data_IF_261953162845
#
_entry.id   IF_261953162845
#
_cell.length_a   1.000
_cell.length_b   1.000
_cell.length_c   1.000
_cell.angle_alpha   90.00
_cell.angle_beta   90.00
_cell.angle_gamma   90.00
#
_symmetry.space_group_name_H-M   'P 1'
#
loop_
_entity.id
_entity.type
_entity.pdbx_description
1 polymer ?
#
# COMPACT_ATOMS: atom_id res chain seq x y z
N UNK A 1 -37.38 -16.71 -6.52
CA UNK A 1 -38.47 -15.30 -6.07
C UNK A 1 -37.36 -14.35 -6.18
N UNK A 2 -37.51 -13.56 -7.59
CA UNK A 2 -37.47 -12.64 -7.97
C UNK A 2 -37.35 -11.34 -6.93
N UNK A 3 -36.22 -10.09 -7.09
CA UNK A 3 -35.86 -9.01 -6.10
C UNK A 3 -37.24 -8.49 -5.46
N UNK A 4 -38.28 -8.12 -7.20
CA UNK A 4 -39.48 -7.85 -7.47
C UNK A 4 -40.83 -8.52 -6.36
N UNK A 5 -40.33 -9.94 -6.34
CA UNK A 5 -41.58 -10.69 -5.42
C UNK A 5 -41.04 -10.35 -4.18
N UNK A 6 -40.14 -10.23 -3.50
CA UNK A 6 -39.57 -9.62 -1.58
C UNK A 6 -39.85 -8.28 -1.68
N UNK A 7 -40.08 -7.22 -2.45
CA UNK A 7 -40.59 -6.47 -2.70
C UNK A 7 -41.30 -6.22 -1.97
N UNK A 8 -42.67 -6.85 -2.81
CA UNK A 8 -43.99 -6.98 -3.15
C UNK A 8 -44.63 -7.48 -1.56
N UNK A 9 -44.05 -8.56 -1.57
CA UNK A 9 -44.28 -9.44 0.50
C UNK A 9 -44.09 -8.22 1.23
N UNK A 10 -43.21 -7.48 1.10
CA UNK A 10 -42.53 -6.31 2.49
C UNK A 10 -43.62 -4.98 2.75
N UNK A 11 -44.11 -4.61 1.39
CA UNK A 11 -45.09 -3.62 1.18
C UNK A 11 -46.00 -4.57 1.60
N UNK A 12 -46.89 -4.98 1.54
CA UNK A 12 -48.00 -5.52 1.83
C UNK A 12 -48.07 -6.01 3.29
N UNK A 13 -46.57 -6.37 4.14
CA UNK A 13 -46.30 -6.61 5.41
C UNK A 13 -46.63 -4.85 6.29
N UNK A 14 -45.82 -4.12 5.31
CA UNK A 14 -45.68 -2.84 5.81
C UNK A 14 -47.60 -2.35 6.01
N UNK A 15 -48.22 -2.16 4.73
CA UNK A 15 -49.68 -1.90 5.20
C UNK A 15 -50.73 -2.81 5.84
N UNK A 16 -50.25 -4.08 6.43
CA UNK A 16 -51.00 -4.87 7.62
C UNK A 16 -50.65 -4.47 8.66
N UNK A 17 -49.38 -4.23 9.30
CA UNK A 17 -48.78 -3.56 10.05
C UNK A 17 -48.49 -2.44 10.89
N UNK A 18 -48.36 -1.73 9.73
CA UNK A 18 -48.36 0.14 9.90
C UNK A 18 -46.81 0.47 10.33
N UNK A 19 -45.97 -0.81 9.64
CA UNK A 19 -45.07 -0.34 10.04
C UNK A 19 -43.68 0.61 8.70
N UNK A 20 -44.15 2.20 8.33
CA UNK A 20 -43.69 2.29 7.41
C UNK A 20 -42.72 2.45 6.70
N UNK A 21 -41.63 1.80 7.34
CA UNK A 21 -39.84 2.03 7.61
C UNK A 21 -39.19 0.61 7.15
N UNK A 22 -40.13 -0.53 6.67
CA UNK A 22 -39.40 -1.76 6.46
C UNK A 22 -39.19 -2.15 5.16
N UNK A 23 -40.74 -1.54 4.09
CA UNK A 23 -40.15 -1.38 2.89
C UNK A 23 -39.28 -0.97 2.47
N UNK A 24 -39.14 0.31 2.74
CA UNK A 24 -37.98 1.54 2.53
C UNK A 24 -36.56 0.85 2.65
N UNK A 25 -36.68 0.84 3.70
CA UNK A 25 -34.81 0.23 3.97
C UNK A 25 -34.83 -1.03 3.15
N UNK A 26 -35.58 -2.35 3.34
CA UNK A 26 -35.48 -3.42 2.34
C UNK A 26 -34.80 -2.87 0.80
N UNK A 27 -35.94 -1.76 0.51
CA UNK A 27 -35.73 -1.62 -1.24
C UNK A 27 -34.23 -0.67 -1.35
N UNK A 28 -33.82 0.00 0.14
CA UNK A 28 -32.49 0.71 -0.14
C UNK A 28 -31.81 -0.75 0.05
N UNK A 29 -31.46 -1.56 0.35
CA UNK A 29 -30.65 -2.84 0.21
C UNK A 29 -30.59 -3.50 -0.66
N UNK A 30 -32.24 -3.79 -1.04
CA UNK A 30 -32.08 -4.55 -2.76
C UNK A 30 -31.12 -3.65 -3.85
N UNK A 31 -31.64 -2.12 -3.78
CA UNK A 31 -30.93 -1.47 -4.45
C UNK A 31 -29.38 -1.84 -4.58
N UNK A 32 -29.28 -1.57 -3.31
CA UNK A 32 -27.52 -1.69 -3.06
C UNK A 32 -27.17 -2.97 -3.59
N UNK A 33 -27.74 -4.03 -3.07
CA UNK A 33 -27.29 -5.65 -3.90
C UNK A 33 -27.30 -5.50 -5.24
N UNK A 34 -28.12 -5.37 -6.02
CA UNK A 34 -28.42 -5.07 -7.80
C UNK A 34 -26.88 -4.22 -8.01
N UNK A 35 -27.27 -2.83 -7.40
CA UNK A 35 -25.65 -1.81 -8.13
C UNK A 35 -24.20 -2.00 -7.39
N UNK A 36 -24.34 -2.20 -6.26
CA UNK A 36 -23.20 -2.02 -5.56
C UNK A 36 -22.30 -3.13 -5.02
N UNK A 37 -23.11 -3.98 -4.62
CA UNK A 37 -22.59 -5.34 -3.67
C UNK A 37 -21.64 -5.80 -4.43
N UNK A 38 -22.10 -6.04 -6.05
CA UNK A 38 -20.89 -7.12 -6.83
C UNK A 38 -19.20 -6.47 -6.95
N UNK A 39 -19.46 -5.13 -6.66
CA UNK A 39 -18.12 -4.34 -6.88
C UNK A 39 -17.57 -4.16 -5.46
N UNK A 40 -18.56 -3.84 -4.80
CA UNK A 40 -18.14 -3.73 -3.15
C UNK A 40 -17.13 -5.10 -2.32
N UNK A 41 -17.86 -5.49 -2.68
CA UNK A 41 -17.73 -7.14 -1.75
C UNK A 41 -16.83 -8.32 -3.32
N UNK A 42 -16.57 -7.57 -4.32
CA UNK A 42 -15.89 -8.29 -5.58
C UNK A 42 -14.82 -9.16 -4.96
N UNK A 43 -14.10 -8.90 -3.60
CA UNK A 43 -12.54 -9.20 -3.01
C UNK A 43 -13.01 -9.72 -1.35
N UNK A 44 -14.03 -9.26 -0.88
CA UNK A 44 -14.89 -9.94 0.39
C UNK A 44 -15.00 -11.36 0.01
N UNK A 45 -15.05 -12.23 1.01
CA UNK A 45 -15.28 -13.56 1.42
C UNK A 45 -16.35 -13.23 2.26
N UNK A 46 -17.11 -13.95 2.32
CA UNK A 46 -18.08 -14.05 3.34
C UNK A 46 -18.19 -15.50 4.50
N UNK A 47 -17.25 -16.26 3.92
CA UNK A 47 -17.08 -17.16 4.81
C UNK A 47 -16.43 -17.15 5.70
N UNK A 48 -17.06 -17.45 7.10
CA UNK A 48 -16.16 -17.20 8.44
C UNK A 48 -14.93 -18.20 8.43
N UNK A 49 -14.00 -17.16 8.18
CA UNK A 49 -11.95 -18.02 7.62
C UNK A 49 -12.21 -18.46 9.12
N UNK A 50 -11.64 -19.58 9.48
CA UNK A 50 -11.58 -20.35 10.72
C UNK A 50 -10.11 -20.36 10.58
N UNK A 51 -9.33 -19.53 11.46
CA UNK A 51 -7.97 -19.32 11.66
C UNK A 51 -7.03 -20.85 11.28
N UNK A 52 -7.10 -20.16 10.19
CA UNK A 52 -6.08 -21.36 8.85
C UNK A 52 -4.51 -20.87 8.97
N UNK A 53 -3.70 -21.71 9.55
CA UNK A 53 -2.50 -21.42 10.32
C UNK A 53 -1.72 -21.12 9.06
N UNK A 54 -2.33 -22.09 7.81
CA UNK A 54 -1.79 -22.04 6.40
C UNK A 54 -1.86 -20.38 5.78
N UNK A 55 -1.83 -19.46 6.20
CA UNK A 55 -2.21 -18.29 5.36
C UNK A 55 -1.12 -16.95 5.45
N UNK A 56 -0.64 -16.13 4.63
CA UNK A 56 -0.14 -14.85 5.19
C UNK A 56 -1.15 -14.29 5.70
N UNK A 57 -0.72 -13.50 6.52
CA UNK A 57 -1.25 -12.70 7.57
C UNK A 57 -0.91 -11.30 7.30
N UNK A 58 -2.08 -10.57 6.79
CA UNK A 58 -2.02 -9.23 6.84
C UNK A 58 -2.63 -8.07 8.04
N UNK A 59 -1.79 -7.63 8.52
CA UNK A 59 -2.11 -6.80 9.74
C UNK A 59 -1.31 -5.04 9.83
N UNK A 60 -1.92 -4.47 10.85
CA UNK A 60 -1.84 -3.40 11.03
C UNK A 60 -0.36 -3.74 12.40
N UNK A 61 0.95 -2.88 12.15
CA UNK A 61 1.87 -2.75 13.43
C UNK A 61 1.23 -3.03 14.58
N UNK A 62 0.18 -2.11 14.89
CA UNK A 62 -0.37 -2.10 16.00
C UNK A 62 -0.94 -3.40 16.89
N UNK A 63 -1.70 -4.40 15.71
CA UNK A 63 -2.39 -5.63 15.79
C UNK A 63 -0.88 -6.44 15.72
N UNK A 64 -0.30 -6.37 15.47
CA UNK A 64 1.00 -7.29 15.32
C UNK A 64 1.74 -7.46 16.54
N UNK A 65 1.23 -6.70 17.45
CA UNK A 65 2.22 -6.22 18.97
C UNK A 65 1.99 -7.56 19.68
N UNK A 66 2.65 -7.60 20.64
CA UNK A 66 2.26 -9.03 21.15
C UNK A 66 2.77 -10.30 20.03
N UNK A 67 3.16 -10.33 18.43
CA UNK A 67 2.74 -11.58 17.95
C UNK A 67 4.09 -11.42 17.18
N UNK A 68 4.74 -13.03 16.71
CA UNK A 68 5.82 -13.04 16.40
C UNK A 68 6.14 -14.20 15.11
N UNK A 69 6.45 -13.72 13.88
CA UNK A 69 6.33 -14.43 12.48
C UNK A 69 8.05 -14.86 12.16
N UNK A 70 7.74 -16.26 11.80
CA UNK A 70 9.55 -16.38 10.91
C UNK A 70 9.80 -15.30 10.00
N UNK A 71 9.01 -14.82 8.92
CA UNK A 71 9.26 -13.75 7.69
C UNK A 71 8.00 -12.87 8.42
N UNK A 72 8.52 -11.76 7.77
CA UNK A 72 7.82 -10.36 8.01
C UNK A 72 8.13 -9.83 6.63
N UNK A 73 7.65 -8.83 6.34
CA UNK A 73 6.81 -8.06 4.94
C UNK A 73 6.58 -6.79 5.51
N UNK A 74 7.18 -5.58 5.36
CA UNK A 74 6.74 -4.02 5.63
C UNK A 74 7.22 -3.70 4.29
N UNK A 75 6.08 -3.20 3.72
CA UNK A 75 6.08 -2.72 2.64
C UNK A 75 5.53 -0.82 3.10
N UNK A 76 6.00 -0.26 1.95
CA UNK A 76 5.46 1.53 1.77
C UNK A 76 6.04 1.99 2.42
N UNK A 77 7.88 1.53 2.83
CA UNK A 77 8.45 2.62 3.90
C UNK A 77 8.98 3.75 2.99
N UNK A 78 7.88 4.77 2.36
CA UNK A 78 8.06 5.87 1.70
C UNK A 78 8.01 6.96 2.55
N UNK A 79 8.71 8.21 2.47
CA UNK A 79 8.65 9.11 3.66
C UNK A 79 6.92 10.29 3.56
N UNK A 80 5.89 10.46 4.54
CA UNK A 80 4.69 10.30 4.79
C UNK A 80 3.66 9.48 4.55
N UNK A 81 4.33 8.31 4.22
CA UNK A 81 3.68 7.16 5.26
C UNK A 81 3.91 6.45 6.04
N UNK A 82 5.31 6.26 5.87
CA UNK A 82 5.45 5.09 7.33
C UNK A 82 6.94 6.34 7.79
N UNK A 83 7.31 6.70 8.34
CA UNK A 83 6.47 7.54 9.37
C UNK A 83 5.30 8.22 8.94
N UNK A 84 4.14 8.38 9.25
CA UNK A 84 2.96 9.03 9.15
C UNK A 84 2.87 10.81 8.79
N UNK A 85 2.54 11.05 8.07
CA UNK A 85 2.50 12.71 7.80
C UNK A 85 1.64 12.96 8.90
N UNK A 86 2.31 14.10 9.72
CA UNK A 86 1.42 14.85 10.47
C UNK A 86 0.13 15.60 9.84
N UNK A 87 -0.70 15.60 10.42
CA UNK A 87 -2.22 15.84 9.94
C UNK A 87 -2.31 17.28 10.28
N UNK A 88 -1.85 18.57 9.57
CA UNK A 88 -1.72 19.58 9.35
C UNK A 88 -3.00 20.32 9.32
N UNK A 89 -3.94 21.17 10.24
CA UNK A 89 -5.13 21.98 10.35
C UNK A 89 -5.57 21.75 11.67
N UNK A 90 -7.02 22.47 11.38
CA UNK A 90 -8.03 22.11 12.63
C UNK A 90 -8.46 20.49 13.15
N UNK A 91 -7.62 20.18 14.27
CA UNK A 91 -7.74 18.91 14.79
C UNK A 91 -8.86 19.08 15.47
N UNK A 92 -9.36 17.65 16.35
CA UNK A 92 -10.68 17.88 17.27
C UNK A 92 -10.65 18.68 18.44
N UNK A 93 -9.46 18.77 19.07
CA UNK A 93 -9.11 19.42 19.93
C UNK A 93 -9.49 20.78 20.00
N UNK A 94 -8.95 21.63 18.65
CA UNK A 94 -9.57 22.51 18.48
C UNK A 94 -11.55 22.75 18.63
N UNK A 95 -11.94 21.90 18.22
CA UNK A 95 -12.96 22.11 17.85
C UNK A 95 -14.04 21.75 19.72
N UNK A 96 -13.47 20.39 20.29
CA UNK A 96 -14.30 20.29 21.60
C UNK A 96 -14.17 21.13 22.53
N UNK A 97 -12.50 21.76 22.32
CA UNK A 97 -11.84 22.22 23.89
C UNK A 97 -11.75 21.22 25.06
N UNK A 98 -11.74 22.54 26.02
CA UNK A 98 -11.55 21.42 27.63
C UNK A 98 -10.70 20.68 27.33
N UNK A 99 -10.77 19.43 28.19
CA UNK A 99 -10.12 18.20 28.48
C UNK A 99 -8.92 17.77 27.05
N UNK A 100 -9.34 17.99 26.14
CA UNK A 100 -9.18 17.77 24.78
C UNK A 100 -7.85 18.29 24.34
N UNK A 101 -8.15 20.18 24.81
CA UNK A 101 -7.42 21.23 24.06
C UNK A 101 -6.08 21.05 25.35
N UNK A 102 -6.65 20.37 26.52
CA UNK A 102 -5.45 20.92 27.58
C UNK A 102 -4.65 19.24 27.60
N UNK A 103 -5.04 18.25 26.54
CA UNK A 103 -4.00 17.12 26.88
C UNK A 103 -3.70 17.05 25.65
N UNK A 104 -3.85 18.13 24.53
CA UNK A 104 -3.38 17.93 23.02
C UNK A 104 -2.25 17.29 22.79
N UNK A 105 -1.09 16.91 23.69
CA UNK A 105 0.39 16.37 22.98
C UNK A 105 0.42 15.15 23.48
N UNK A 106 -0.42 14.53 24.32
CA UNK A 106 -0.83 13.24 24.08
C UNK A 106 -1.20 12.10 23.07
N UNK A 107 -1.78 13.63 22.03
CA UNK A 107 -2.94 12.98 21.16
C UNK A 107 -2.36 13.27 19.83
N UNK A 108 -1.18 13.38 19.52
CA UNK A 108 -0.29 14.00 18.51
C UNK A 108 1.07 12.68 18.31
N UNK A 109 1.04 12.13 17.14
CA UNK A 109 1.40 10.96 16.90
C UNK A 109 3.25 11.88 16.36
N UNK A 110 4.27 12.05 17.27
CA UNK A 110 5.35 12.57 16.98
C UNK A 110 6.17 11.16 16.23
N UNK A 111 7.55 11.78 15.45
CA UNK A 111 8.27 10.91 14.51
C UNK A 111 8.85 10.04 15.65
N UNK A 112 9.08 10.52 16.85
CA UNK A 112 9.79 9.49 18.00
C UNK A 112 8.70 8.11 18.10
N UNK A 113 7.52 8.43 18.57
CA UNK A 113 6.04 7.26 18.19
C UNK A 113 6.10 6.81 16.89
N UNK A 114 6.08 7.16 15.94
CA UNK A 114 6.29 6.06 14.76
C UNK A 114 7.70 5.43 14.93
N UNK A 115 8.97 5.79 15.02
CA UNK A 115 9.92 5.39 15.60
C UNK A 115 9.77 3.70 16.22
N UNK A 116 9.26 4.14 17.35
CA UNK A 116 8.67 3.13 18.44
C UNK A 116 8.15 1.87 17.67
N UNK A 117 6.97 2.43 16.76
CA UNK A 117 5.59 1.54 16.34
C UNK A 117 6.75 1.03 14.99
N UNK A 118 7.99 1.63 14.52
CA UNK A 118 8.94 0.46 13.62
C UNK A 118 9.81 -0.04 13.97
N UNK A 119 10.05 0.29 15.83
CA UNK A 119 10.72 -1.04 16.37
C UNK A 119 10.09 -2.39 16.27
N UNK A 120 8.95 -1.79 16.79
CA UNK A 120 7.88 -3.02 17.40
C UNK A 120 7.74 -3.57 15.84
N UNK A 121 7.59 -3.23 14.83
CA UNK A 121 7.62 -3.84 13.50
C UNK A 121 8.65 -4.90 12.91
N UNK A 122 9.62 -4.23 13.03
CA UNK A 122 10.65 -5.13 12.90
C UNK A 122 11.23 -6.28 13.71
N UNK A 123 10.89 -5.70 15.22
CA UNK A 123 11.27 -6.97 16.17
C UNK A 123 10.13 -8.21 15.95
N UNK A 124 8.87 -7.74 15.12
CA UNK A 124 8.28 -8.75 15.05
C UNK A 124 8.99 -10.48 14.32
N UNK A 125 10.12 -10.24 13.22
CA UNK A 125 10.35 -10.88 12.71
C UNK A 125 11.64 -11.35 13.15
N UNK A 126 11.56 -12.91 13.46
CA UNK A 126 12.66 -13.97 13.96
C UNK A 126 13.57 -14.30 12.80
N UNK A 127 13.39 -14.44 11.95
CA UNK A 127 14.59 -14.98 10.92
C UNK A 127 14.56 -13.89 9.94
N UNK A 128 13.52 -13.50 9.24
CA UNK A 128 13.35 -12.67 7.72
C UNK A 128 12.36 -11.64 7.96
N UNK A 129 13.55 -10.68 7.48
CA UNK A 129 12.95 -9.09 7.41
C UNK A 129 12.72 -8.84 5.90
N UNK A 130 11.94 -8.04 5.29
CA UNK A 130 11.91 -7.75 3.97
C UNK A 130 11.16 -6.24 4.32
N UNK A 131 11.71 -5.32 3.90
CA UNK A 131 11.57 -3.66 3.92
C UNK A 131 11.56 -3.44 1.86
N UNK A 132 10.57 -3.01 1.55
CA UNK A 132 10.01 -2.36 0.16
C UNK A 132 9.52 -0.52 0.63
N UNK A 133 9.86 -0.12 -0.35
CA UNK A 133 10.00 1.31 -0.89
C UNK A 133 9.42 1.42 -2.37
N UNK A 134 8.71 2.42 -2.44
CA UNK A 134 8.71 3.04 -4.46
C UNK A 134 9.91 3.60 -4.42
N UNK A 135 10.61 3.53 -5.31
CA UNK A 135 11.84 4.40 -5.65
C UNK A 135 11.42 5.86 -6.52
N UNK A 136 10.11 5.44 -7.42
CA UNK A 136 10.15 6.11 -8.38
C UNK A 136 9.06 7.73 -8.00
N UNK A 137 8.54 7.56 -6.85
CA UNK A 137 7.55 8.19 -6.78
C UNK A 137 7.17 9.34 -5.73
N UNK A 138 8.01 8.77 -4.61
CA UNK A 138 8.10 9.46 -3.41
C UNK A 138 10.10 8.94 -2.73
N UNK A 139 10.21 10.06 -1.59
CA UNK A 139 11.35 10.00 -1.15
C UNK A 139 11.45 8.45 -0.33
N UNK A 140 12.56 7.98 0.02
CA UNK A 140 12.61 7.09 1.05
C UNK A 140 12.13 7.35 2.54
N UNK A 141 11.78 6.26 2.73
CA UNK A 141 11.34 6.53 4.66
C UNK A 141 12.83 6.70 5.43
N UNK A 142 13.04 7.84 6.45
CA UNK A 142 14.36 7.97 6.90
C UNK A 142 14.22 6.54 7.92
N UNK A 143 13.52 5.99 8.27
CA UNK A 143 13.61 4.43 8.80
C UNK A 143 14.17 3.42 8.14
N UNK A 144 14.17 3.24 6.80
CA UNK A 144 15.05 2.61 5.94
C UNK A 144 16.61 2.85 5.98
N UNK A 145 16.83 4.42 5.83
CA UNK A 145 17.84 4.64 6.17
C UNK A 145 18.51 4.77 7.54
N UNK A 146 18.05 4.78 8.44
CA UNK A 146 18.28 4.58 9.90
C UNK A 146 18.43 2.93 10.11
N UNK A 147 18.13 2.32 9.50
CA UNK A 147 18.16 0.74 9.56
C UNK A 147 18.88 0.02 8.76
N UNK A 148 19.46 0.99 7.69
CA UNK A 148 20.46 0.46 6.71
C UNK A 148 21.83 1.11 7.29
N UNK A 149 21.72 1.56 8.75
CA UNK A 149 23.04 2.21 9.27
C UNK A 149 23.70 1.33 10.49
N UNK A 150 22.17 0.80 10.61
CA UNK A 150 22.49 0.18 12.03
C UNK A 150 22.99 -1.00 12.15
N UNK A 151 23.87 -1.64 13.19
CA UNK A 151 24.79 -2.54 13.32
C UNK A 151 24.15 -3.53 13.88
N UNK A 152 22.94 -3.66 14.04
CA UNK A 152 22.00 -4.76 14.56
C UNK A 152 21.11 -5.56 13.61
N UNK A 153 21.12 -5.31 12.31
CA UNK A 153 20.61 -5.53 11.67
C UNK A 153 21.25 -5.61 9.71
N UNK A 154 21.74 -6.98 9.68
CA UNK A 154 22.48 -7.56 8.97
C UNK A 154 21.98 -7.96 7.22
N UNK A 155 22.18 -6.85 6.53
CA UNK A 155 21.54 -6.59 5.08
C UNK A 155 22.20 -7.83 4.35
N UNK A 156 21.58 -8.20 3.69
CA UNK A 156 22.15 -8.87 2.64
C UNK A 156 22.12 -8.49 1.13
N UNK A 157 23.42 -8.42 1.19
CA UNK A 157 23.33 -7.39 -0.41
C UNK A 157 22.58 -7.99 -1.34
N UNK A 158 22.40 -9.46 -1.33
CA UNK A 158 21.98 -10.20 -2.77
C UNK A 158 20.35 -9.77 -2.75
N UNK A 159 19.92 -9.72 -1.81
CA UNK A 159 18.28 -9.56 -1.73
C UNK A 159 17.89 -7.76 -2.21
N UNK A 160 18.98 -6.99 -2.26
CA UNK A 160 18.87 -5.84 -2.53
C UNK A 160 18.64 -5.67 -4.01
N UNK A 161 16.96 -4.96 -4.29
CA UNK A 161 16.45 -4.32 -5.39
C UNK A 161 17.14 -3.17 -5.89
N UNK A 162 17.68 -2.20 -4.52
CA UNK A 162 17.76 -0.68 -4.71
C UNK A 162 18.96 -0.47 -3.30
N UNK A 163 19.91 0.42 -3.47
CA UNK A 163 20.66 0.36 -2.70
C UNK A 163 20.32 1.55 -1.43
N UNK A 164 19.82 1.15 -0.45
CA UNK A 164 19.37 2.44 0.73
C UNK A 164 20.66 3.04 1.35
N UNK A 165 22.01 2.91 1.16
CA UNK A 165 23.28 3.93 1.57
C UNK A 165 24.10 4.40 -0.06
N UNK A 166 23.31 4.56 -1.10
CA UNK A 166 22.92 5.54 -2.16
C UNK A 166 22.74 7.35 -1.83
N UNK A 167 23.69 8.08 -2.16
CA UNK A 167 23.19 9.39 -1.75
C UNK A 167 22.87 10.27 -2.76
N UNK A 168 22.19 10.81 -2.95
CA UNK A 168 21.48 11.59 -3.94
C UNK A 168 21.89 11.89 -5.50
N UNK A 169 23.40 11.78 -5.31
CA UNK A 169 23.96 11.63 -7.01
C UNK A 169 24.02 10.19 -7.21
N UNK A 170 24.32 9.25 -6.40
CA UNK A 170 24.07 7.43 -6.98
C UNK A 170 22.75 7.32 -7.55
N UNK A 171 21.10 7.92 -6.84
CA UNK A 171 20.04 7.64 -6.85
C UNK A 171 19.76 7.91 -8.84
N UNK A 172 20.45 8.87 -9.48
CA UNK A 172 20.17 9.09 -10.79
C UNK A 172 20.93 8.02 -11.74
N UNK A 173 22.25 7.52 -11.07
CA UNK A 173 23.05 6.45 -11.83
C UNK A 173 22.03 5.17 -11.77
N UNK A 174 21.60 4.94 -10.37
CA UNK A 174 21.02 3.51 -9.97
C UNK A 174 19.30 3.59 -11.17
N UNK A 175 18.37 4.92 -10.89
CA UNK A 175 17.81 4.84 -11.56
C UNK A 175 17.48 4.73 -13.32
N UNK A 176 18.71 5.50 -13.42
CA UNK A 176 19.26 4.98 -15.06
C UNK A 176 19.70 3.23 -15.31
N UNK A 177 20.03 3.08 -14.71
CA UNK A 177 20.71 1.63 -14.52
C UNK A 177 19.03 1.03 -14.72
N UNK A 178 18.23 1.02 -13.64
CA UNK A 178 16.66 0.28 -13.73
C UNK A 178 16.06 0.77 -14.70
N UNK A 179 16.11 2.09 -15.38
CA UNK A 179 15.42 2.02 -17.00
C UNK A 179 15.98 1.38 -17.82
N UNK A 180 17.38 1.46 -17.73
CA UNK A 180 18.04 0.52 -19.10
C UNK A 180 16.95 -0.81 -18.69
N UNK A 181 17.19 -1.25 -17.78
CA UNK A 181 16.69 -2.66 -17.47
C UNK A 181 15.41 -3.18 -17.95
N UNK A 182 14.33 -2.11 -17.43
CA UNK A 182 13.31 -1.88 -18.19
C UNK A 182 13.12 -2.02 -19.48
N UNK A 183 13.88 -0.81 -20.29
CA UNK A 183 13.56 -0.38 -21.59
C UNK A 183 14.20 -1.75 -22.48
N UNK A 184 15.34 -2.70 -21.95
CA UNK A 184 15.48 -4.11 -22.52
C UNK A 184 14.54 -5.36 -22.44
N UNK A 185 13.83 -4.89 -21.67
CA UNK A 185 13.00 -6.22 -21.33
C UNK A 185 11.41 -5.92 -22.15
N UNK A 186 11.15 -4.76 -22.04
CA UNK A 186 10.16 -4.33 -23.33
C UNK A 186 10.34 -4.29 -24.35
N UNK A 187 11.47 -4.09 -24.90
CA UNK A 187 11.87 -4.01 -26.37
C UNK A 187 12.20 -5.21 -26.52
N UNK A 188 12.38 -6.03 -25.65
CA UNK A 188 12.89 -7.58 -26.19
C UNK A 188 11.22 -8.42 -26.48
N UNK A 189 10.86 -8.09 -25.14
CA UNK A 189 9.42 -8.97 -25.67
C UNK A 189 8.97 -8.12 -27.15
N UNK A 190 8.62 -6.79 -27.54
CA UNK A 190 8.21 -6.13 -28.81
C UNK A 190 9.26 -7.09 -29.74
N UNK A 191 10.02 -7.03 -29.81
CA UNK A 191 11.11 -7.89 -30.62
C UNK A 191 10.26 -9.05 -31.27
N UNK A 192 9.63 -9.99 -30.04
CA UNK A 192 8.80 -11.17 -30.55
C UNK A 192 7.61 -11.02 -31.47
N UNK A 193 7.46 -9.68 -30.94
CA UNK A 193 5.48 -9.63 -32.24
C UNK A 193 5.96 -9.30 -33.15
N UNK A 194 7.01 -7.89 -33.01
CA UNK A 194 7.65 -7.13 -34.33
C UNK A 194 8.99 -7.00 -34.17
N UNK A 195 9.49 -7.93 -35.53
CA UNK A 195 10.77 -7.81 -35.46
C UNK A 195 11.68 -6.71 -35.82
N UNK A 196 10.84 -5.28 -36.57
CA UNK A 196 11.54 -4.22 -36.31
C UNK A 196 11.87 -3.69 -35.10
N UNK A 197 11.48 -3.84 -34.22
CA UNK A 197 11.82 -3.07 -33.00
C UNK A 197 13.13 -3.70 -32.52
N UNK A 198 13.80 -4.27 -33.23
CA UNK A 198 15.82 -4.84 -33.30
C UNK A 198 16.05 -3.54 -33.47
N UNK A 199 15.65 -2.17 -34.14
CA UNK A 199 16.06 -1.21 -34.12
C UNK A 199 16.29 -0.61 -32.78
N UNK A 200 15.50 -0.58 -32.40
CA UNK A 200 14.98 0.37 -31.56
C UNK A 200 15.57 -0.16 -29.88
N UNK A 201 16.07 -1.93 -30.11
CA UNK A 201 16.66 -2.02 -28.83
C UNK A 201 18.18 -1.89 -28.87
N UNK A 202 18.81 -1.67 -30.34
CA UNK A 202 19.74 -1.34 -30.63
C UNK A 202 20.16 0.09 -30.31
N UNK A 203 19.25 0.94 -30.10
CA UNK A 203 18.93 2.44 -30.04
C UNK A 203 19.74 2.40 -28.64
N UNK A 204 18.95 1.85 -27.51
CA UNK A 204 18.69 1.91 -26.34
C UNK A 204 19.77 1.66 -25.67
N UNK A 205 21.20 1.22 -26.49
CA UNK A 205 21.76 0.75 -25.60
C UNK A 205 23.28 1.95 -25.71
N UNK A 206 23.08 2.99 -26.57
CA UNK A 206 23.68 4.26 -26.87
C UNK A 206 22.95 4.95 -26.06
N UNK A 207 22.18 5.09 -25.59
CA UNK A 207 21.53 6.34 -24.94
C UNK A 207 22.61 6.68 -23.17
N UNK A 208 22.78 7.78 -23.28
CA UNK A 208 23.16 8.61 -21.88
C UNK A 208 21.69 8.37 -21.08
N UNK A 209 22.75 8.54 -19.42
CA UNK A 209 21.94 8.03 -18.45
C UNK A 209 20.44 8.76 -18.19
N UNK A 210 20.67 10.06 -18.26
CA UNK A 210 19.66 11.01 -18.62
C UNK A 210 18.31 10.55 -19.98
N UNK A 211 18.54 10.48 -21.02
CA UNK A 211 18.03 10.46 -21.94
C UNK A 211 17.11 8.68 -22.31
N UNK A 212 17.97 7.74 -21.32
CA UNK A 212 17.43 6.72 -20.66
C UNK A 212 16.03 6.53 -19.92
N UNK A 213 16.47 7.02 -18.48
CA UNK A 213 15.20 7.89 -17.94
C UNK A 213 13.96 8.46 -18.66
N UNK A 214 14.16 9.21 -19.92
CA UNK A 214 13.42 10.04 -19.74
C UNK A 214 12.43 9.18 -21.18
N UNK A 215 13.46 8.48 -21.91
CA UNK A 215 12.62 7.15 -23.16
C UNK A 215 11.79 6.28 -22.15
N UNK A 216 12.41 5.94 -20.66
CA UNK A 216 11.52 4.78 -20.05
C UNK A 216 10.04 5.79 -19.62
N UNK A 217 10.00 6.99 -19.11
CA UNK A 217 9.19 7.64 -18.42
C UNK A 217 8.12 7.57 -19.99
N UNK A 218 8.56 8.12 -21.39
CA UNK A 218 7.64 7.97 -22.03
C UNK A 218 7.50 6.62 -22.29
N UNK A 219 7.74 5.53 -22.29
CA UNK A 219 6.93 4.21 -22.16
C UNK A 219 6.21 4.00 -21.27
N UNK A 220 6.43 5.07 -20.03
CA UNK A 220 5.39 4.41 -18.88
C UNK A 220 6.12 2.98 -17.93
N UNK A 221 7.64 3.22 -18.26
CA UNK A 221 7.82 2.03 -17.58
C UNK A 221 8.63 2.38 -16.12
N UNK A 222 8.48 3.74 -15.57
CA UNK A 222 8.96 4.49 -14.14
C UNK A 222 8.00 5.04 -13.77
#
# INVERSE_FOLDING_TARGET
MSLDGIKRILDDFDEIYGDYQLSARVDMLLKFLAKRAAQEYRYISFQEKSPDNDAVQIMTVHKAKGLEFHTVFLPELTKNEFPARTLGGKQYYHVLGGTFAENKDKYQSTLDDERKLFYVAVTRAKQNLYMSYASATQPVSCFVQEAAQSPYLQINDRDLTCNPKASADSDKAELAQYARSQLQDYYTEACRILPEADADLKRIEGLSPDEMIAEAERNSLL
#
